data_IF_990611938328
#
_entry.id   IF_990611938328
#
_cell.length_a   1.000
_cell.length_b   1.000
_cell.length_c   1.000
_cell.angle_alpha   90.00
_cell.angle_beta   90.00
_cell.angle_gamma   90.00
#
_symmetry.space_group_name_H-M   'P 1'
#
loop_
_entity.id
_entity.type
_entity.pdbx_description
1 polymer ?
#
# COMPACT_ATOMS: atom_id res chain seq x y z
N UNK A 1 -8.61 -16.03 19.68
CA UNK A 1 -8.96 -14.70 18.82
C UNK A 1 -8.10 -15.09 17.66
N UNK A 2 -8.86 -14.58 16.61
CA UNK A 2 -8.33 -15.07 15.24
C UNK A 2 -7.23 -13.19 15.15
N UNK A 3 -5.71 -13.84 13.92
CA UNK A 3 -4.72 -13.28 14.45
C UNK A 3 -4.85 -11.88 13.54
N UNK A 4 -5.86 -12.12 12.78
CA UNK A 4 -5.78 -10.25 11.99
C UNK A 4 -6.66 -9.36 12.66
N UNK A 5 -7.15 -10.02 13.88
CA UNK A 5 -8.27 -9.32 14.61
C UNK A 5 -7.14 -8.62 15.88
N UNK A 6 -6.22 -9.45 16.04
CA UNK A 6 -4.96 -8.84 17.02
C UNK A 6 -4.24 -7.55 16.17
N UNK A 7 -4.05 -7.91 14.79
CA UNK A 7 -3.11 -7.19 14.22
C UNK A 7 -4.07 -5.41 13.82
N UNK A 8 -5.44 -5.89 13.74
CA UNK A 8 -5.82 -4.57 13.87
C UNK A 8 -6.29 -3.53 14.91
N UNK A 9 -6.61 -4.50 16.21
CA UNK A 9 -6.52 -3.79 17.53
C UNK A 9 -4.99 -3.18 17.94
N UNK A 10 -4.02 -3.84 17.44
CA UNK A 10 -2.92 -3.63 17.48
C UNK A 10 -2.51 -1.95 16.55
N UNK A 11 -2.82 -2.14 15.33
CA UNK A 11 -2.54 -0.78 14.66
C UNK A 11 -3.67 0.42 15.14
N UNK A 12 -5.30 0.22 15.71
CA UNK A 12 -6.06 0.84 16.26
C UNK A 12 -5.24 1.97 17.47
N UNK A 13 -4.76 1.01 18.17
CA UNK A 13 -4.03 1.44 19.16
C UNK A 13 -3.23 2.94 19.35
N UNK A 14 -2.86 2.46 17.99
CA UNK A 14 -1.71 3.65 17.85
C UNK A 14 -2.09 4.98 17.31
N UNK A 15 -3.49 5.03 17.12
CA UNK A 15 -4.52 6.07 16.56
C UNK A 15 -5.08 6.67 18.41
N UNK A 16 -4.95 5.86 18.91
CA UNK A 16 -5.46 6.31 20.29
C UNK A 16 -4.51 6.61 21.29
N UNK A 17 -3.35 6.10 21.44
CA UNK A 17 -2.20 6.59 22.23
C UNK A 17 -2.10 7.50 22.14
N UNK A 18 -1.85 8.88 23.54
CA UNK A 18 -1.83 10.39 23.25
C UNK A 18 -0.63 10.71 23.16
N UNK A 19 0.14 9.97 23.15
CA UNK A 19 2.00 9.94 22.97
C UNK A 19 2.33 8.68 22.25
N UNK A 20 2.31 8.47 21.04
CA UNK A 20 2.69 7.43 20.31
C UNK A 20 4.06 7.35 19.90
N UNK A 21 4.86 8.22 20.58
CA UNK A 21 6.11 8.86 19.84
C UNK A 21 6.68 9.13 18.67
N UNK A 22 7.70 7.87 18.15
CA UNK A 22 7.72 8.50 16.49
C UNK A 22 7.40 7.04 16.03
N UNK A 23 6.04 7.21 15.29
CA UNK A 23 5.21 6.91 15.00
C UNK A 23 6.23 6.37 13.26
N UNK A 24 6.70 7.19 12.54
CA UNK A 24 7.84 6.51 11.36
C UNK A 24 8.33 5.55 12.23
N UNK A 25 9.02 5.78 13.09
CA UNK A 25 10.40 4.97 13.33
C UNK A 25 9.89 3.50 13.88
N UNK A 26 8.48 3.38 14.23
CA UNK A 26 7.98 1.97 14.78
C UNK A 26 7.28 1.52 13.25
N UNK A 27 6.57 2.11 12.59
CA UNK A 27 6.60 1.44 11.38
C UNK A 27 8.02 1.06 10.21
N UNK A 28 8.83 1.61 10.19
CA UNK A 28 10.01 1.47 9.49
C UNK A 28 10.66 0.31 10.77
N UNK A 29 10.52 -0.02 11.85
CA UNK A 29 11.04 -1.56 12.19
C UNK A 29 10.32 -2.21 12.12
N UNK A 30 8.89 -2.24 12.17
CA UNK A 30 8.00 -3.46 11.89
C UNK A 30 8.04 -3.53 10.17
N UNK A 31 8.05 -2.70 9.44
CA UNK A 31 8.24 -3.18 7.60
C UNK A 31 10.26 -4.02 7.11
N UNK A 32 10.89 -3.43 8.24
CA UNK A 32 12.54 -4.34 8.76
C UNK A 32 12.40 -5.42 8.89
N UNK A 33 10.61 -6.10 9.35
CA UNK A 33 11.48 -7.72 9.73
C UNK A 33 10.66 -8.00 8.03
N UNK A 34 11.46 -9.01 7.99
CA UNK A 34 11.31 -10.20 6.28
C UNK A 34 10.72 -11.27 6.94
N UNK A 35 9.99 -11.34 8.31
CA UNK A 35 8.99 -12.66 8.33
C UNK A 35 7.67 -12.33 8.10
N UNK A 36 7.75 -11.15 7.38
CA UNK A 36 6.37 -10.74 7.03
C UNK A 36 5.24 -10.11 8.10
N UNK A 37 5.66 -10.71 9.40
CA UNK A 37 4.90 -10.88 10.43
C UNK A 37 3.76 -9.38 10.65
N UNK A 38 4.06 -8.74 10.52
CA UNK A 38 3.52 -7.05 10.05
C UNK A 38 3.11 -6.68 9.12
N UNK A 39 2.96 -7.26 8.05
CA UNK A 39 2.24 -6.92 6.90
C UNK A 39 0.87 -6.62 6.96
N UNK A 40 -0.24 -7.37 7.59
CA UNK A 40 -1.57 -6.98 8.00
C UNK A 40 -1.62 -5.36 8.66
N UNK A 41 -1.01 -5.79 10.09
CA UNK A 41 -0.98 -4.84 10.70
C UNK A 41 -0.38 -3.66 9.94
N UNK A 42 0.63 -3.26 9.23
CA UNK A 42 0.89 -2.23 8.32
C UNK A 42 -0.14 -2.01 7.26
N UNK A 43 -1.04 -2.13 6.92
CA UNK A 43 -1.71 -2.33 6.17
C UNK A 43 -3.23 -1.49 6.84
N UNK A 44 -3.53 -2.46 7.78
CA UNK A 44 -4.43 -1.49 8.69
C UNK A 44 -3.90 -0.04 9.44
N UNK A 45 -2.60 0.08 9.70
CA UNK A 45 -1.95 1.61 10.24
C UNK A 45 -2.39 2.45 8.91
N UNK A 46 -1.90 2.15 7.91
CA UNK A 46 -2.22 2.91 6.24
C UNK A 46 -3.97 3.35 6.15
N UNK A 47 -4.57 1.81 6.24
CA UNK A 47 -6.05 2.39 6.35
C UNK A 47 -7.00 3.15 7.40
N UNK A 48 -6.65 2.81 8.67
CA UNK A 48 -6.74 4.20 9.67
C UNK A 48 -6.31 5.52 9.74
N UNK A 49 -5.66 5.61 8.41
CA UNK A 49 -5.26 6.77 8.48
C UNK A 49 -6.18 7.73 7.11
N UNK A 50 -6.66 6.72 6.76
CA UNK A 50 -7.91 7.48 5.58
C UNK A 50 -9.34 7.91 6.29
N UNK A 51 -9.76 9.36 6.04
CA UNK A 51 -10.45 9.60 6.61
C UNK A 51 -12.02 8.72 6.51
N UNK A 52 -12.23 8.17 5.35
CA UNK A 52 -13.21 7.40 5.47
C UNK A 52 -13.26 6.10 5.84
N UNK A 53 -12.26 5.31 6.34
CA UNK A 53 -12.11 4.22 7.21
C UNK A 53 -11.91 4.37 9.00
N UNK A 54 -11.71 5.73 9.16
CA UNK A 54 -11.61 6.13 9.98
C UNK A 54 -12.87 6.60 11.05
N UNK A 55 -13.73 7.46 10.41
CA UNK A 55 -14.94 8.17 10.55
C UNK A 55 -15.33 6.68 11.33
N UNK A 56 -16.44 5.82 10.94
CA UNK A 56 -16.86 5.18 11.92
C UNK A 56 -16.37 4.74 13.35
N UNK A 57 -14.87 4.22 13.11
CA UNK A 57 -14.54 3.99 14.49
C UNK A 57 -13.89 5.26 15.08
N UNK A 58 -13.85 6.57 15.08
CA UNK A 58 -13.84 7.94 15.43
C UNK A 58 -15.15 7.88 15.92
N UNK A 59 -15.96 8.07 15.75
CA UNK A 59 -17.93 7.83 16.47
C UNK A 59 -18.19 7.30 17.37
N UNK A 60 -17.21 6.07 17.61
CA UNK A 60 -17.16 5.31 18.95
C UNK A 60 -16.16 4.90 19.42
N UNK A 61 -15.07 5.47 19.51
CA UNK A 61 -13.98 5.51 20.42
C UNK A 61 -13.09 6.77 20.39
N UNK A 62 -13.81 7.86 19.90
CA UNK A 62 -12.97 9.38 19.72
C UNK A 62 -12.27 9.53 18.57
N UNK A 63 -11.94 10.39 18.58
CA UNK A 63 -11.09 11.15 17.68
C UNK A 63 -9.43 10.27 17.43
N UNK A 64 -9.37 10.63 16.45
CA UNK A 64 -7.90 10.00 16.01
C UNK A 64 -6.72 11.22 16.47
N UNK A 65 -5.88 10.81 16.94
CA UNK A 65 -4.78 12.03 16.70
C UNK A 65 -4.03 12.01 15.80
N UNK A 66 -4.82 13.59 15.13
CA UNK A 66 -4.33 14.06 13.77
C UNK A 66 -2.52 14.20 13.13
N UNK A 67 -1.62 14.04 14.33
CA UNK A 67 -0.40 13.93 14.36
C UNK A 67 0.05 12.34 14.14
N UNK A 68 -0.65 11.48 14.48
CA UNK A 68 -0.35 9.85 14.15
C UNK A 68 -0.74 9.84 12.45
N UNK A 69 -2.39 10.03 11.95
CA UNK A 69 -2.35 10.43 10.58
C UNK A 69 -1.03 10.69 9.86
N UNK A 70 -1.07 12.28 10.29
CA UNK A 70 0.49 13.00 9.29
C UNK A 70 1.60 11.74 9.44
N UNK A 71 1.91 11.32 10.67
CA UNK A 71 3.41 10.20 10.52
C UNK A 71 3.48 9.28 9.85
N UNK A 72 1.73 8.74 9.73
CA UNK A 72 1.72 7.44 9.14
C UNK A 72 1.60 7.59 7.40
N UNK A 73 0.78 9.33 7.39
CA UNK A 73 1.27 9.51 5.76
C UNK A 73 2.70 10.26 5.23
N UNK A 74 3.53 10.47 5.90
CA UNK A 74 4.36 10.58 5.55
C UNK A 74 5.43 9.55 5.42
N UNK A 75 5.25 8.42 6.24
CA UNK A 75 5.69 7.24 6.55
C UNK A 75 5.19 6.27 4.99
N UNK A 76 4.36 5.93 4.77
CA UNK A 76 3.79 5.64 3.75
C UNK A 76 4.94 6.41 2.21
N UNK A 77 4.60 7.70 2.17
CA UNK A 77 5.32 8.52 1.34
C UNK A 77 7.00 8.02 1.13
N UNK A 78 7.27 8.04 1.98
CA UNK A 78 9.14 7.63 2.11
C UNK A 78 9.16 6.08 2.10
N UNK A 79 7.98 5.29 2.15
CA UNK A 79 8.47 4.23 2.01
C UNK A 79 8.24 3.62 -0.22
N UNK A 80 7.25 4.05 -0.38
CA UNK A 80 7.22 4.33 -1.80
C UNK A 80 8.08 5.16 -2.15
N UNK A 81 9.11 6.04 -2.52
CA UNK A 81 9.80 6.94 -2.76
C UNK A 81 10.89 6.10 -2.54
N UNK A 82 11.18 5.65 -1.31
CA UNK A 82 12.35 4.37 -1.02
C UNK A 82 12.75 3.14 -2.26
N UNK A 83 10.79 3.02 -2.95
CA UNK A 83 11.06 1.30 -3.69
C UNK A 83 10.77 1.96 -4.99
N UNK A 84 10.66 3.07 -5.14
CA UNK A 84 10.98 3.55 -6.84
C UNK A 84 11.94 2.83 -7.62
N UNK A 85 11.62 1.98 -8.65
CA UNK A 85 12.99 1.37 -9.57
C UNK A 85 13.59 0.62 -8.95
N UNK A 86 13.20 0.29 -7.66
CA UNK A 86 14.10 -1.16 -6.78
C UNK A 86 12.96 -2.30 -7.05
N UNK A 87 13.52 -3.01 -8.56
CA UNK A 87 12.45 -3.79 -8.95
C UNK A 87 13.58 -5.05 -9.68
N UNK A 88 14.97 -5.16 -8.74
CA UNK A 88 15.91 -6.02 -9.31
C UNK A 88 15.92 -7.27 -8.98
N UNK A 89 15.30 -7.66 -7.72
CA UNK A 89 15.40 -9.14 -7.50
C UNK A 89 13.68 -9.29 -6.89
N UNK A 90 13.13 -10.85 -6.69
CA UNK A 90 11.80 -10.54 -6.36
C UNK A 90 10.88 -10.59 -4.51
N UNK A 91 12.13 -9.73 -4.02
CA UNK A 91 11.97 -9.49 -2.74
C UNK A 91 11.76 -7.77 -3.19
N UNK A 92 12.41 -7.09 -3.76
CA UNK A 92 12.30 -5.55 -3.91
C UNK A 92 11.10 -5.62 -4.73
N UNK A 93 10.32 -6.41 -5.58
CA UNK A 93 9.42 -6.38 -6.35
C UNK A 93 8.26 -6.38 -5.57
N UNK A 94 8.05 -7.45 -4.31
CA UNK A 94 7.08 -7.77 -3.33
C UNK A 94 6.79 -6.50 -2.37
N UNK A 95 8.17 -5.57 -2.48
CA UNK A 95 8.22 -4.70 -1.45
C UNK A 95 7.58 -3.46 -1.75
N UNK A 96 7.82 -2.90 -3.37
CA UNK A 96 6.97 -2.22 -3.66
C UNK A 96 5.61 -2.46 -4.16
N UNK A 97 5.59 -3.60 -3.95
CA UNK A 97 3.60 -4.04 -4.54
C UNK A 97 3.25 -3.91 -2.92
N UNK A 98 3.77 -3.99 -1.33
CA UNK A 98 3.43 -3.56 -0.38
C UNK A 98 3.38 -2.60 0.00
N UNK A 99 4.43 -1.48 -0.42
CA UNK A 99 3.97 -0.05 -1.02
C UNK A 99 2.65 0.16 -1.42
N UNK A 100 2.36 0.03 -2.50
CA UNK A 100 1.16 0.23 -3.47
C UNK A 100 -0.17 -0.33 -2.08
N UNK A 101 -0.15 -1.19 -1.58
CA UNK A 101 -0.92 -1.43 -0.47
C UNK A 101 -1.37 -0.79 0.16
N UNK A 102 -0.37 -0.19 0.89
CA UNK A 102 -0.10 1.01 1.85
C UNK A 102 -1.11 2.06 1.29
N UNK A 103 -0.55 2.57 0.19
CA UNK A 103 -1.27 3.52 -0.35
C UNK A 103 -2.36 3.38 -1.07
N UNK A 104 -2.90 2.06 -1.08
CA UNK A 104 -4.43 1.46 -1.22
C UNK A 104 -5.03 2.06 -0.29
N UNK A 105 -4.72 1.12 0.71
CA UNK A 105 -5.57 1.40 2.22
C UNK A 105 -5.52 2.88 2.79
N UNK A 106 -4.79 3.70 2.79
CA UNK A 106 -4.69 4.67 2.94
C UNK A 106 -6.19 6.03 2.20
N UNK A 107 -6.26 4.94 1.01
CA UNK A 107 -7.49 5.79 0.21
C UNK A 107 -6.46 7.36 -0.18
N UNK A 108 -5.38 7.89 0.00
CA UNK A 108 -5.53 9.22 -0.31
C UNK A 108 -4.88 9.59 -1.70
N UNK A 109 -5.73 9.75 -2.21
CA UNK A 109 -5.75 10.20 -3.61
C UNK A 109 -4.69 11.31 -4.29
N UNK A 110 -4.70 11.79 -3.34
CA UNK A 110 -3.04 13.27 -3.53
C UNK A 110 -2.14 12.21 -3.08
N UNK A 111 -1.64 11.92 -2.38
CA UNK A 111 -0.30 11.12 -1.78
C UNK A 111 -0.02 10.40 -2.92
N UNK A 112 -0.80 9.44 -3.30
CA UNK A 112 -0.85 8.53 -4.35
C UNK A 112 -0.97 9.72 -6.15
N UNK A 113 -1.24 10.86 -6.44
CA UNK A 113 -1.07 11.27 -6.86
C UNK A 113 0.45 11.60 -7.68
N UNK A 114 1.04 12.43 -6.10
CA UNK A 114 2.68 12.77 -6.01
C UNK A 114 3.25 11.53 -5.76
N UNK A 115 3.20 10.43 -5.43
CA UNK A 115 4.21 9.35 -5.33
C UNK A 115 4.30 8.76 -6.47
N UNK A 116 2.98 8.25 -7.51
CA UNK A 116 3.00 7.20 -8.46
C UNK A 116 2.55 8.30 -9.49
N UNK A 117 2.13 9.11 -9.60
CA UNK A 117 1.52 10.21 -10.86
C UNK A 117 2.78 10.20 -11.62
N UNK A 118 4.00 9.97 -11.41
CA UNK A 118 5.37 10.31 -12.36
C UNK A 118 5.85 8.68 -12.61
N UNK A 119 5.52 7.54 -12.00
CA UNK A 119 5.80 6.30 -12.30
C UNK A 119 5.32 5.81 -14.08
N UNK A 120 6.71 5.30 -14.71
CA UNK A 120 6.36 5.38 -16.37
C UNK A 120 6.65 3.43 -16.52
N UNK A 121 7.33 3.33 -15.74
CA UNK A 121 8.00 1.68 -15.23
C UNK A 121 7.34 0.85 -14.35
N UNK A 122 6.51 -0.11 -14.52
CA UNK A 122 6.21 -1.46 -13.64
C UNK A 122 6.87 -2.60 -13.61
N UNK A 123 7.45 -3.38 -12.99
CA UNK A 123 7.94 -4.42 -12.89
C UNK A 123 7.97 -5.72 -12.04
N UNK A 124 6.94 -6.56 -11.82
CA UNK A 124 6.41 -7.65 -11.65
C UNK A 124 6.49 -8.80 -11.40
N UNK A 125 7.42 -8.93 -12.93
CA UNK A 125 7.44 -10.27 -13.40
C UNK A 125 7.87 -11.45 -12.26
N UNK A 126 7.38 -12.49 -11.97
CA UNK A 126 7.84 -13.68 -11.33
C UNK A 126 6.96 -13.69 -10.12
N UNK A 127 6.41 -12.32 -9.81
CA UNK A 127 5.47 -12.62 -8.64
C UNK A 127 3.87 -13.29 -8.70
N UNK A 128 3.72 -14.03 -8.07
CA UNK A 128 2.28 -14.96 -7.88
C UNK A 128 1.14 -13.59 -7.33
N UNK A 129 0.57 -13.24 -8.25
CA UNK A 129 -0.72 -11.76 -7.71
C UNK A 129 -1.59 -12.43 -7.35
N UNK A 130 -2.42 -12.05 -5.93
CA UNK A 130 -3.58 -12.18 -5.58
C UNK A 130 -4.16 -11.87 -6.94
N UNK A 131 -6.04 -11.59 -6.31
CA UNK A 131 -6.84 -10.63 -7.45
C UNK A 131 -7.18 -9.44 -6.46
N UNK A 132 -6.59 -9.36 -5.40
CA UNK A 132 -5.86 -7.92 -4.27
C UNK A 132 -5.39 -7.51 -4.63
N UNK A 133 -3.51 -8.07 -5.31
CA UNK A 133 -3.00 -7.44 -6.05
C UNK A 133 -3.06 -6.80 -7.34
N UNK A 134 -3.90 -7.06 -7.99
CA UNK A 134 -4.34 -7.26 -8.85
C UNK A 134 -5.48 -5.49 -8.76
N UNK A 135 -6.10 -5.57 -8.09
CA UNK A 135 -7.01 -4.65 -7.79
C UNK A 135 -5.78 -3.44 -7.38
N UNK A 136 -4.82 -3.53 -6.49
CA UNK A 136 -4.15 -2.65 -5.93
C UNK A 136 -3.61 -1.86 -6.92
N UNK A 137 -2.54 -2.77 -7.90
CA UNK A 137 -2.30 -2.50 -9.03
C UNK A 137 -3.06 -2.01 -9.94
N UNK A 138 -4.02 -2.09 -10.63
CA UNK A 138 -5.10 -1.20 -11.08
C UNK A 138 -5.01 -0.17 -10.75
N UNK A 139 -5.59 0.34 -9.18
CA UNK A 139 -5.98 1.51 -8.72
C UNK A 139 -4.73 2.57 -9.21
N UNK A 140 -3.36 1.91 -8.55
CA UNK A 140 -2.03 2.62 -9.17
C UNK A 140 -1.60 3.51 -10.13
N UNK A 141 -1.62 2.09 -11.51
CA UNK A 141 -1.79 2.71 -13.51
C UNK A 141 -2.97 3.87 -13.21
N UNK A 142 -4.23 3.54 -12.57
CA UNK A 142 -5.06 4.26 -12.99
C UNK A 142 -4.86 5.44 -12.36
N UNK A 143 -3.80 5.68 -11.78
CA UNK A 143 -3.39 7.39 -10.97
C UNK A 143 -2.09 7.83 -11.90
N UNK A 144 -1.28 6.73 -12.83
CA UNK A 144 0.16 7.66 -13.23
C UNK A 144 -0.29 8.04 -14.82
N UNK A 145 0.08 9.06 -14.61
CA UNK A 145 0.33 9.89 -15.93
C UNK A 145 -0.13 8.91 -17.11
N UNK A 146 1.24 8.27 -17.47
CA UNK A 146 1.40 7.45 -18.75
C UNK A 146 1.89 6.14 -18.36
N UNK A 147 1.99 5.04 -18.63
CA UNK A 147 2.75 3.89 -18.19
C UNK A 147 3.39 3.61 -19.30
N UNK A 148 4.86 3.77 -19.85
CA UNK A 148 5.71 3.34 -21.02
C UNK A 148 5.83 1.42 -21.11
N UNK A 149 6.23 0.74 -19.71
CA UNK A 149 6.59 -0.73 -19.67
C UNK A 149 5.49 -1.00 -18.17
N UNK A 150 4.54 -2.09 -18.63
CA UNK A 150 4.18 -3.09 -17.36
C UNK A 150 4.87 -4.53 -17.68
N UNK A 151 5.27 -5.05 -16.70
CA UNK A 151 6.07 -6.26 -16.76
C UNK A 151 5.48 -7.32 -15.71
N UNK A 152 4.51 -8.05 -16.40
CA UNK A 152 4.03 -8.87 -15.72
C UNK A 152 3.82 -10.62 -16.09
N UNK A 153 4.87 -11.05 -17.03
CA UNK A 153 5.35 -12.21 -16.58
C UNK A 153 5.63 -13.13 -15.63
N UNK A 154 5.46 -14.13 -16.06
CA UNK A 154 5.03 -15.15 -15.11
C UNK A 154 4.46 -14.60 -13.69
N UNK A 155 3.45 -14.13 -13.73
CA UNK A 155 2.56 -13.42 -12.34
C UNK A 155 1.98 -14.35 -12.10
N UNK A 156 0.80 -15.70 -12.82
CA UNK A 156 -0.09 -16.07 -12.38
C UNK A 156 -1.45 -15.69 -11.91
N UNK A 157 -1.78 -14.70 -12.62
CA UNK A 157 -2.66 -14.34 -12.38
C UNK A 157 -3.98 -14.35 -12.97
N UNK A 158 -4.75 -15.14 -11.77
CA UNK A 158 -5.93 -15.61 -11.55
C UNK A 158 -6.95 -14.93 -12.89
N UNK A 159 -8.67 -15.29 -13.28
CA UNK A 159 -9.13 -14.52 -14.57
C UNK A 159 -9.93 -13.28 -13.93
N UNK A 160 -10.24 -13.47 -12.16
CA UNK A 160 -10.38 -12.40 -11.48
C UNK A 160 -9.83 -10.81 -11.31
N UNK A 161 -7.94 -11.19 -11.25
CA UNK A 161 -7.21 -10.23 -10.90
C UNK A 161 -7.24 -9.76 -12.71
N UNK A 162 -7.22 -10.62 -13.50
CA UNK A 162 -7.75 -9.61 -14.96
C UNK A 162 -8.25 -8.75 -14.64
N UNK A 163 -9.29 -9.09 -14.72
CA UNK A 163 -10.80 -8.35 -14.40
C UNK A 163 -10.40 -7.14 -13.86
N UNK A 164 -9.71 -7.49 -12.68
CA UNK A 164 -9.55 -5.93 -12.04
C UNK A 164 -8.46 -4.98 -12.81
N UNK A 165 -6.99 -5.73 -13.75
CA UNK A 165 -6.68 -4.94 -14.51
C UNK A 165 -7.04 -4.17 -15.27
N UNK A 166 -8.23 -5.12 -16.49
CA UNK A 166 -8.78 -4.56 -17.95
C UNK A 166 -9.09 -2.81 -18.11
N UNK A 167 -9.20 -2.56 -17.00
CA UNK A 167 -10.21 -0.96 -17.45
C UNK A 167 -9.17 -0.52 -17.66
N UNK A 168 -7.78 -0.24 -16.77
CA UNK A 168 -6.33 0.38 -16.45
C UNK A 168 -5.36 -0.29 -17.90
N UNK A 169 -5.23 -1.24 -18.80
CA UNK A 169 -4.32 -1.47 -19.46
C UNK A 169 -4.12 -0.64 -20.98
N UNK A 170 -5.52 -0.14 -21.29
CA UNK A 170 -5.05 0.82 -21.87
C UNK A 170 -3.83 2.01 -21.91
N UNK A 171 -3.50 2.54 -20.63
CA UNK A 171 -2.73 3.68 -20.38
C UNK A 171 -1.15 2.83 -20.54
N UNK A 172 -0.72 1.77 -20.54
CA UNK A 172 0.22 1.11 -20.65
C UNK A 172 0.73 0.32 -22.43
N UNK A 173 1.84 1.38 -23.08
CA UNK A 173 1.92 1.53 -24.25
C UNK A 173 2.65 -0.08 -25.03
N UNK A 174 3.09 -0.72 -23.61
CA UNK A 174 3.77 -2.40 -23.71
C UNK A 174 3.57 -2.50 -22.32
N UNK A 175 2.52 -4.35 -22.92
CA UNK A 175 2.44 -5.02 -21.77
C UNK A 175 3.13 -6.07 -22.12
N UNK A 176 3.47 -7.01 -21.19
CA UNK A 176 4.25 -7.89 -21.32
C UNK A 176 4.25 -9.11 -19.83
#
# INVERSE_FOLDING_TARGET
PHLTIQEFVAALAQFLTPDPGDIGKLLSEAYGKEDGRFEIFLRFVAGLSSPQAARPLEEILGRFLHQTTCGVIDWVKEQIDGQIGNTKSKTDKRNLLDTFHYLFESQNKVLARVTVGSMETLTFCNLIMTPIDCAVLSQTIGLCNKIKHLELENCHIQFEGLQQLEPVLHKCRVLR
#
